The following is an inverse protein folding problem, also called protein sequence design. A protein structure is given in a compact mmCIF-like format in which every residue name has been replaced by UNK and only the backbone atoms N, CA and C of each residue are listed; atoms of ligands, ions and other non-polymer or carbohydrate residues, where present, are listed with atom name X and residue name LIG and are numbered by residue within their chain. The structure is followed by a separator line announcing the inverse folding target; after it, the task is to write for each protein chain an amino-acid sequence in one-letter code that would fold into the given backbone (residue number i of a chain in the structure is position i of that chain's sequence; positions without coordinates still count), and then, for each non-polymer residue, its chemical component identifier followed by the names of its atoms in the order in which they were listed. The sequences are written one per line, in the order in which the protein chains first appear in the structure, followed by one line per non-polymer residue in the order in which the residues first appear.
data_IF_356728379639
#
_entry.id   IF_356728379639
#
_cell.length_a   1.000
_cell.length_b   1.000
_cell.length_c   1.000
_cell.angle_alpha   90.00
_cell.angle_beta   90.00
_cell.angle_gamma   90.00
#
_symmetry.space_group_name_H-M   'P 1'
#
loop_
_entity.id
_entity.type
_entity.pdbx_description
1 polymer ?
#
# COMPACT_ATOMS: atom_id res chain seq x y z
N UNK A 1 52.17 1.30 -29.39
CA UNK A 1 51.82 0.67 -28.17
C UNK A 1 50.82 1.67 -27.56
N UNK A 2 50.77 2.66 -27.65
CA UNK A 2 49.87 3.54 -26.72
C UNK A 2 48.68 3.95 -27.29
N UNK A 3 48.14 3.29 -28.69
CA UNK A 3 46.62 3.61 -29.15
C UNK A 3 46.04 2.44 -28.77
N UNK A 4 46.87 1.55 -28.69
CA UNK A 4 45.92 0.22 -28.24
C UNK A 4 44.93 0.26 -26.42
N UNK A 5 45.93 0.64 -25.52
CA UNK A 5 46.16 1.35 -24.73
C UNK A 5 44.96 1.80 -24.47
N UNK A 6 45.03 2.95 -25.31
CA UNK A 6 44.10 4.22 -24.92
C UNK A 6 42.41 3.67 -25.01
N UNK A 7 42.29 3.11 -26.52
CA UNK A 7 41.23 2.15 -26.92
C UNK A 7 40.83 1.29 -25.07
N UNK A 8 41.36 0.71 -24.54
CA UNK A 8 40.89 0.18 -23.65
C UNK A 8 40.88 0.47 -22.67
N UNK A 9 41.40 1.72 -22.25
CA UNK A 9 40.84 2.48 -21.07
C UNK A 9 39.87 3.20 -21.43
N UNK A 10 39.26 3.58 -22.30
CA UNK A 10 38.39 4.41 -23.37
C UNK A 10 37.39 3.23 -22.87
N UNK A 11 37.39 2.34 -22.85
CA UNK A 11 36.13 1.15 -22.93
C UNK A 11 36.21 0.93 -21.52
N UNK A 12 37.18 0.62 -20.90
CA UNK A 12 36.75 0.80 -18.95
C UNK A 12 35.79 1.65 -18.83
N UNK A 13 35.98 3.00 -18.68
CA UNK A 13 35.17 4.04 -18.53
C UNK A 13 34.04 4.35 -18.83
N UNK A 14 33.32 3.44 -20.20
CA UNK A 14 32.29 3.63 -21.17
C UNK A 14 31.75 2.20 -20.45
N UNK A 15 32.01 1.68 -19.51
CA UNK A 15 31.50 0.51 -18.73
C UNK A 15 31.35 0.80 -17.77
N UNK A 16 32.19 1.73 -16.89
CA UNK A 16 31.35 1.81 -15.60
C UNK A 16 30.60 2.99 -15.70
N UNK A 17 30.40 4.26 -16.93
CA UNK A 17 29.08 4.96 -16.87
C UNK A 17 27.72 3.97 -16.65
N UNK A 18 28.47 3.62 -18.27
CA UNK A 18 26.84 2.68 -18.32
C UNK A 18 26.18 1.44 -17.21
N UNK A 19 27.20 1.16 -16.70
CA UNK A 19 26.94 0.24 -14.45
C UNK A 19 25.85 1.47 -14.41
N UNK A 20 26.53 2.43 -13.82
CA UNK A 20 25.61 3.43 -13.66
C UNK A 20 24.21 4.14 -13.86
N UNK A 21 24.41 4.09 -15.37
CA UNK A 21 23.13 4.64 -15.76
C UNK A 21 22.12 3.38 -15.79
N UNK A 22 22.58 2.17 -15.66
CA UNK A 22 21.75 1.00 -16.13
C UNK A 22 21.36 0.91 -14.25
N UNK A 23 22.12 1.16 -13.59
CA UNK A 23 21.68 1.50 -11.82
C UNK A 23 20.80 2.08 -11.61
N UNK A 24 20.58 3.79 -12.11
CA UNK A 24 19.98 4.70 -11.92
C UNK A 24 18.59 3.92 -12.53
N UNK A 25 18.72 3.30 -13.69
CA UNK A 25 17.45 2.82 -14.52
C UNK A 25 16.79 1.79 -13.76
N UNK A 26 17.11 1.27 -13.07
CA UNK A 26 16.32 0.42 -11.87
C UNK A 26 15.95 0.69 -10.60
N UNK A 27 16.15 1.87 -10.34
CA UNK A 27 16.31 2.01 -9.28
C UNK A 27 14.82 3.40 -8.91
N UNK A 28 14.13 3.27 -10.63
CA UNK A 28 12.65 3.18 -10.10
C UNK A 28 11.56 2.61 -10.17
N UNK A 29 11.59 1.84 -8.65
CA UNK A 29 10.31 1.09 -8.19
C UNK A 29 9.64 2.75 -7.39
N UNK A 30 8.59 3.27 -7.90
CA UNK A 30 7.39 4.18 -7.32
C UNK A 30 6.98 2.96 -5.98
N UNK A 31 7.13 3.62 -5.04
CA UNK A 31 6.21 2.87 -4.04
C UNK A 31 4.42 2.83 -4.11
N UNK A 32 4.37 2.49 -5.32
CA UNK A 32 2.69 2.28 -5.07
C UNK A 32 2.43 0.89 -4.57
N UNK A 33 1.98 1.08 -3.14
CA UNK A 33 1.00 -0.11 -2.98
C UNK A 33 0.70 -0.97 -3.86
N UNK A 34 1.36 -2.27 -4.35
CA UNK A 34 1.37 -3.28 -5.19
C UNK A 34 -0.04 -3.84 -5.22
N UNK A 35 -0.52 -3.75 -3.95
CA UNK A 35 -1.71 -4.55 -4.23
C UNK A 35 -3.53 -3.65 -4.17
N UNK A 36 -3.06 -2.76 -4.50
CA UNK A 36 -4.21 -1.55 -4.37
C UNK A 36 -5.01 -1.84 -5.82
N UNK A 37 -6.38 -2.15 -5.84
CA UNK A 37 -7.43 -1.94 -7.10
C UNK A 37 -8.25 -0.83 -7.19
N UNK A 38 -8.15 0.17 -7.16
CA UNK A 38 -9.42 0.76 -7.45
C UNK A 38 -10.44 0.59 -8.23
N UNK A 39 -12.02 1.35 -7.76
CA UNK A 39 -13.05 1.12 -8.59
C UNK A 39 -12.79 2.37 -9.47
N UNK A 40 -13.60 2.28 -9.97
CA UNK A 40 -13.85 3.30 -11.60
C UNK A 40 -14.84 4.54 -10.54
N UNK A 41 -15.72 3.70 -9.70
CA UNK A 41 -16.73 5.32 -8.66
C UNK A 41 -16.56 4.45 -7.39
N UNK A 42 -16.60 5.33 -6.49
CA UNK A 42 -16.91 5.02 -4.59
C UNK A 42 -18.14 4.31 -4.99
N UNK A 43 -18.36 3.27 -4.16
CA UNK A 43 -19.58 2.57 -3.61
C UNK A 43 -19.66 2.88 -1.97
N UNK A 44 -21.27 2.59 -2.02
CA UNK A 44 -21.51 2.88 -0.18
C UNK A 44 -20.83 1.11 0.29
N UNK A 45 -19.85 0.89 1.31
CA UNK A 45 -19.61 0.20 1.74
C UNK A 45 -21.05 -1.07 2.61
N UNK A 46 -21.16 -1.53 2.02
CA UNK A 46 -22.19 -2.77 2.83
C UNK A 46 -23.41 -1.78 3.04
N UNK A 47 -24.24 -0.67 2.26
CA UNK A 47 -24.97 -0.48 2.92
C UNK A 47 -25.17 0.46 4.38
N UNK A 48 -23.89 0.37 5.01
CA UNK A 48 -23.69 1.37 6.45
C UNK A 48 -23.60 2.51 6.40
N UNK A 49 -24.98 3.06 7.51
CA UNK A 49 -24.88 4.36 7.78
C UNK A 49 -23.97 4.74 8.65
N UNK A 50 -22.78 4.34 9.35
CA UNK A 50 -22.02 4.24 10.59
C UNK A 50 -21.50 2.91 11.33
N UNK A 51 -20.20 3.15 10.98
CA UNK A 51 -19.73 1.56 11.66
C UNK A 51 -18.36 2.11 12.77
N UNK A 52 -17.97 1.29 13.18
CA UNK A 52 -16.29 1.63 13.41
C UNK A 52 -15.66 0.42 13.33
N UNK A 53 -14.11 1.27 13.07
CA UNK A 53 -12.50 -0.02 12.75
C UNK A 53 -11.67 0.55 14.12
N UNK A 54 -11.45 -1.14 14.42
CA UNK A 54 -10.22 -1.15 15.47
C UNK A 54 -8.77 -1.68 14.14
N UNK A 55 -7.76 -0.38 14.24
CA UNK A 55 -6.77 -0.73 13.91
C UNK A 55 -5.65 -1.71 14.68
N UNK A 56 -5.34 -2.77 13.96
CA UNK A 56 -4.38 -3.97 14.30
C UNK A 56 -3.00 -4.15 13.71
N UNK A 57 -3.18 -4.05 12.45
CA UNK A 57 -1.58 -3.70 12.10
C UNK A 57 -1.18 -2.48 11.29
N UNK A 58 -0.60 -1.70 11.70
CA UNK A 58 -0.24 -0.21 10.51
C UNK A 58 1.24 -0.74 9.59
N UNK A 59 0.67 -0.21 8.38
CA UNK A 59 1.71 -0.53 6.95
C UNK A 59 2.89 0.50 7.03
N UNK A 60 1.88 1.64 6.99
CA UNK A 60 2.41 3.14 6.41
C UNK A 60 1.16 4.03 6.35
N UNK A 61 0.99 5.13 5.73
CA UNK A 61 0.05 5.76 5.22
C UNK A 61 -1.60 5.12 5.14
N UNK A 62 -1.15 3.78 5.53
CA UNK A 62 -2.40 2.51 5.47
C UNK A 62 -2.40 1.90 6.49
N UNK A 63 -3.58 1.39 7.10
CA UNK A 63 -3.78 0.65 8.71
C UNK A 63 -5.19 -0.67 8.10
N UNK A 64 -4.84 -2.19 8.06
CA UNK A 64 -5.47 -2.88 8.63
C UNK A 64 -6.58 -2.85 9.66
N UNK A 65 -7.19 -2.98 9.81
CA UNK A 65 -8.52 -2.72 10.75
C UNK A 65 -9.65 -3.98 10.69
N UNK A 66 -9.92 -4.18 12.32
CA UNK A 66 -11.13 -5.09 12.44
C UNK A 66 -12.58 -3.86 12.37
N UNK A 67 -13.40 -4.18 11.65
CA UNK A 67 -15.12 -3.82 11.72
C UNK A 67 -15.27 -4.11 13.15
N UNK A 68 -16.26 -3.57 13.65
CA UNK A 68 -16.96 -3.78 14.70
C UNK A 68 -18.32 -4.90 14.46
N UNK A 69 -18.10 -5.85 14.69
CA UNK A 69 -18.76 -6.53 14.87
C UNK A 69 -20.55 -6.76 15.52
N UNK A 70 -21.44 -7.21 15.23
CA UNK A 70 -22.73 -6.62 15.16
C UNK A 70 -22.68 -7.22 17.29
N UNK A 71 -21.98 -8.12 17.79
CA UNK A 71 -21.48 -8.51 19.44
C UNK A 71 -20.64 -7.60 19.84
N UNK A 72 -19.89 -6.65 19.24
CA UNK A 72 -19.72 -5.08 19.59
C UNK A 72 -17.92 -5.78 20.25
N UNK A 73 -17.85 -6.80 19.33
CA UNK A 73 -16.61 -7.13 19.69
C UNK A 73 -15.45 -6.87 18.05
N UNK A 74 -14.52 -6.29 17.96
CA UNK A 74 -13.65 -6.17 16.77
C UNK A 74 -12.98 -7.83 15.99
N UNK A 75 -14.03 -8.19 15.92
CA UNK A 75 -13.82 -9.64 15.01
C UNK A 75 -14.67 -9.71 13.86
N UNK A 76 -15.41 -8.44 13.52
CA UNK A 76 -15.78 -8.20 12.24
C UNK A 76 -15.03 -8.37 10.83
N UNK A 77 -15.32 -7.80 9.75
CA UNK A 77 -14.24 -7.52 8.44
C UNK A 77 -13.40 -6.75 8.39
N UNK A 78 -12.44 -7.83 8.52
CA UNK A 78 -10.70 -6.68 8.03
C UNK A 78 -11.37 -6.04 6.41
N UNK A 79 -10.66 -4.65 6.87
CA UNK A 79 -10.48 -3.24 6.11
C UNK A 79 -9.13 -2.75 5.77
N UNK A 80 -9.02 -1.97 4.71
CA UNK A 80 -7.92 -1.26 4.50
C UNK A 80 -8.17 0.20 4.73
N UNK A 81 -7.68 0.66 5.83
CA UNK A 81 -8.48 1.92 5.86
C UNK A 81 -7.15 3.07 5.16
N UNK A 82 -7.41 4.01 5.00
CA UNK A 82 -6.87 4.94 4.12
C UNK A 82 -6.52 6.61 4.52
N UNK A 83 -6.39 7.07 4.85
CA UNK A 83 -6.25 8.78 4.99
C UNK A 83 -5.08 9.67 4.32
N UNK A 84 -5.47 10.83 4.25
CA UNK A 84 -4.41 11.66 3.91
C UNK A 84 -4.58 12.97 5.32
N UNK A 85 -5.07 12.72 6.12
CA UNK A 85 -5.28 13.43 7.07
C UNK A 85 -4.87 13.04 8.52
N UNK A 86 -4.89 11.92 8.82
CA UNK A 86 -5.01 10.64 10.23
C UNK A 86 -3.80 10.03 9.89
N UNK A 87 -3.24 10.31 10.72
CA UNK A 87 -1.86 9.38 11.16
C UNK A 87 -2.28 7.88 11.82
N UNK A 88 -2.21 6.87 11.42
CA UNK A 88 -2.55 5.42 12.12
C UNK A 88 -1.76 4.88 13.58
N UNK A 89 -1.92 4.09 14.58
CA UNK A 89 -1.35 3.52 15.48
C UNK A 89 -2.11 2.11 15.72
N UNK A 90 -1.50 1.13 16.67
CA UNK A 90 -2.11 0.17 16.53
C UNK A 90 -3.50 0.48 17.62
N UNK A 91 -4.10 -0.61 17.97
CA UNK A 91 -5.56 -0.18 18.66
C UNK A 91 -6.50 0.80 18.99
N UNK A 92 -6.29 2.10 18.03
CA UNK A 92 -6.74 2.79 17.34
C UNK A 92 -8.24 2.82 16.63
N UNK A 93 -9.06 3.32 17.88
CA UNK A 93 -10.45 3.38 17.53
C UNK A 93 -10.95 4.20 16.24
N UNK A 94 -11.63 3.81 15.07
CA UNK A 94 -11.91 4.84 14.03
C UNK A 94 -13.39 4.90 13.45
N UNK A 95 -14.27 5.93 14.07
CA UNK A 95 -15.57 5.97 13.76
C UNK A 95 -15.94 6.56 12.75
N UNK A 96 -16.77 5.74 11.62
CA UNK A 96 -16.68 6.32 10.23
C UNK A 96 -18.56 6.30 9.85
N UNK A 97 -18.47 7.56 9.68
CA UNK A 97 -20.08 7.62 9.23
C UNK A 97 -19.83 7.60 7.62
N UNK A 98 -21.26 6.91 6.56
CA UNK A 98 -21.14 6.58 5.66
C UNK A 98 -19.60 6.33 4.82
N UNK A 99 -19.30 5.36 5.43
CA UNK A 99 -18.13 4.94 4.78
C UNK A 99 -17.98 4.37 3.71
N UNK A 100 -17.27 4.71 2.67
CA UNK A 100 -16.97 4.63 0.93
C UNK A 100 -15.84 3.60 0.72
N UNK A 101 -16.32 2.46 0.15
CA UNK A 101 -15.16 1.52 -0.08
C UNK A 101 -15.19 2.27 -1.49
N UNK A 102 -13.75 2.67 -1.84
CA UNK A 102 -13.07 3.18 -3.09
C UNK A 102 -12.30 1.56 -3.83
N UNK A 103 -12.06 0.73 -3.27
CA UNK A 103 -11.59 -0.37 -3.80
C UNK A 103 -11.11 -1.85 -3.29
N UNK A 104 -10.26 -2.80 -3.60
CA UNK A 104 -9.59 -3.70 -2.55
C UNK A 104 -8.29 -3.89 -2.90
N UNK A 105 -7.74 -4.48 -1.63
CA UNK A 105 -6.17 -4.99 -1.63
C UNK A 105 -5.90 -5.58 -1.38
N UNK A 106 -5.05 -6.63 -2.28
CA UNK A 106 -4.20 -8.14 -1.75
C UNK A 106 -3.26 -8.09 -1.65
N UNK A 107 -3.26 -8.87 -0.86
CA UNK A 107 -1.83 -9.23 0.29
C UNK A 107 -1.97 -10.72 1.00
N UNK A 108 -0.85 -10.83 0.50
CA UNK A 108 0.12 -12.31 1.78
C UNK A 108 0.01 -12.05 3.26
N UNK A 109 -0.73 -13.02 3.91
CA UNK A 109 -0.95 -13.04 5.35
C UNK A 109 0.12 -13.82 5.57
N UNK A 110 0.79 -13.62 6.89
CA UNK A 110 2.14 -13.98 7.71
C UNK A 110 2.11 -16.11 7.44
N UNK A 111 0.58 -16.43 6.88
CA UNK A 111 0.69 -17.63 6.93
C UNK A 111 1.26 -18.32 5.26
N UNK A 112 1.20 -17.36 4.74
CA UNK A 112 1.31 -17.40 3.24
C UNK A 112 -0.02 -17.59 2.23
N UNK A 113 -1.25 -17.10 2.93
CA UNK A 113 -2.41 -16.72 2.35
C UNK A 113 -2.37 -15.88 1.64
N UNK A 114 -2.79 -16.11 0.25
CA UNK A 114 -3.40 -14.62 -0.08
C UNK A 114 -4.62 -14.29 -0.05
N UNK A 115 -5.33 -13.15 0.64
CA UNK A 115 -6.06 -12.37 1.02
C UNK A 115 -6.54 -11.02 0.54
N UNK A 116 -7.97 -10.72 0.38
CA UNK A 116 -8.29 -9.63 -0.27
C UNK A 116 -9.18 -8.86 0.86
N UNK A 117 -9.01 -7.85 0.94
CA UNK A 117 -10.04 -6.94 1.80
C UNK A 117 -10.34 -5.62 1.19
N UNK A 118 -11.63 -4.99 1.36
CA UNK A 118 -11.96 -3.20 1.15
C UNK A 118 -11.48 -2.94 1.89
N UNK A 119 -10.84 -1.46 0.59
CA UNK A 119 -9.97 -0.34 1.25
C UNK A 119 -11.40 0.60 1.30
N UNK A 120 -11.26 1.52 2.66
CA UNK A 120 -12.25 2.15 3.10
C UNK A 120 -11.00 3.61 2.84
N UNK A 121 -12.03 4.43 2.09
CA UNK A 121 -11.35 5.69 2.63
C UNK A 121 -12.52 6.70 3.97
N UNK A 122 -11.28 7.30 4.42
CA UNK A 122 -11.90 7.42 6.08
C UNK A 122 -11.32 9.02 6.16
N UNK A 123 -10.58 10.10 4.82
CA UNK A 123 -10.38 10.82 4.78
C UNK A 123 -11.59 12.16 4.82
N UNK A 124 -11.33 13.14 5.15
CA UNK A 124 -12.59 14.24 5.60
C UNK A 124 -12.46 15.06 4.57
#
# INVERSE_FOLDING_TARGET
MGKKILIYIAGIITGVILTFVFAYAITNKNDKFDGIKYFKNEISYEDKSSTSFKVFQVLDNYALANEKSEYNMYLGKIVLLISNDISFYSDQIIKVDNPKQIGTYSYESQGGMQLTVPVIDISK
#
